data_IF_695404711738
#
_entry.id   IF_695404711738
#
_cell.length_a   1.000
_cell.length_b   1.000
_cell.length_c   1.000
_cell.angle_alpha   90.00
_cell.angle_beta   90.00
_cell.angle_gamma   90.00
#
_symmetry.space_group_name_H-M   'P 1'
#
loop_
_entity.id
_entity.type
_entity.pdbx_description
1 polymer ?
#
# COMPACT_ATOMS: atom_id res chain seq x y z
N UNK A 1 7.78 -3.94 -5.47
CA UNK A 1 8.34 -3.02 -5.92
C UNK A 1 8.65 -2.03 -5.27
N UNK A 2 10.29 -1.08 -5.62
CA UNK A 2 10.74 -0.52 -5.00
C UNK A 2 10.89 0.93 -5.26
N UNK A 3 10.44 1.78 -4.82
CA UNK A 3 10.36 3.34 -5.59
C UNK A 3 11.32 4.34 -4.76
N UNK A 4 12.02 4.34 -5.05
CA UNK A 4 13.79 5.49 -4.80
C UNK A 4 12.93 7.12 -4.94
N UNK A 5 13.01 7.12 -3.16
CA UNK A 5 12.54 8.24 -2.47
C UNK A 5 13.84 9.83 -3.08
N UNK A 6 14.95 9.03 -2.75
CA UNK A 6 16.05 10.20 -3.30
C UNK A 6 16.04 11.01 -4.05
N UNK A 7 16.08 10.42 -5.71
CA UNK A 7 15.22 11.37 -6.44
C UNK A 7 14.61 12.43 -6.75
N UNK A 8 13.56 12.63 -5.29
CA UNK A 8 12.94 13.63 -4.76
C UNK A 8 13.58 14.76 -4.45
N UNK A 9 14.67 14.50 -3.15
CA UNK A 9 15.62 15.23 -2.25
C UNK A 9 16.62 16.16 -3.23
N UNK A 10 16.81 15.37 -4.68
CA UNK A 10 17.15 15.88 -5.44
C UNK A 10 16.66 17.68 -5.90
N UNK A 11 15.79 18.03 -5.55
CA UNK A 11 15.21 19.14 -6.05
C UNK A 11 14.04 19.73 -5.08
N UNK A 12 14.18 20.86 -4.30
CA UNK A 12 12.79 20.89 -3.72
C UNK A 12 11.34 21.42 -4.12
N UNK A 13 10.42 21.11 -3.33
CA UNK A 13 9.30 20.97 -3.86
C UNK A 13 9.27 20.48 -5.26
N UNK A 14 9.44 18.88 -5.84
CA UNK A 14 9.60 18.21 -6.49
C UNK A 14 8.28 17.47 -6.15
N UNK A 15 7.86 17.05 -7.60
CA UNK A 15 6.36 16.40 -7.08
C UNK A 15 6.68 14.92 -8.63
N UNK A 16 6.46 13.89 -8.31
CA UNK A 16 7.08 12.28 -9.09
C UNK A 16 5.37 11.91 -8.94
N UNK A 17 5.14 11.21 -10.04
CA UNK A 17 3.89 10.45 -10.29
C UNK A 17 4.68 9.14 -10.69
N UNK A 18 3.94 7.85 -10.33
CA UNK A 18 4.68 6.56 -9.99
C UNK A 18 3.38 6.11 -10.25
N UNK A 19 3.47 5.29 -11.67
CA UNK A 19 2.16 4.28 -12.11
C UNK A 19 3.18 2.56 -11.94
N UNK A 20 2.39 2.25 -11.11
CA UNK A 20 3.36 0.72 -10.76
C UNK A 20 2.03 -0.17 -10.36
N UNK A 21 2.43 -1.62 -11.49
CA UNK A 21 1.47 -2.73 -11.58
C UNK A 21 1.60 -3.51 -10.20
N UNK A 22 0.57 -4.19 -9.08
CA UNK A 22 0.92 -5.11 -9.03
C UNK A 22 1.18 -6.32 -9.24
N UNK A 23 2.71 -6.66 -8.92
CA UNK A 23 2.81 -7.88 -9.10
C UNK A 23 2.88 -9.24 -8.65
N UNK A 24 2.42 -8.66 -7.40
CA UNK A 24 1.77 -9.63 -6.30
C UNK A 24 0.83 -10.91 -6.53
N UNK A 25 0.72 -11.57 -7.04
CA UNK A 25 -0.40 -12.77 -7.44
C UNK A 25 -1.55 -12.88 -6.49
N UNK A 26 -0.74 -13.06 -5.10
CA UNK A 26 -1.64 -13.80 -4.01
C UNK A 26 -1.42 -12.42 -2.64
N UNK A 27 -2.47 -12.66 -2.59
CA UNK A 27 -2.16 -11.76 -0.74
C UNK A 27 -2.67 -12.63 0.36
N UNK A 28 -1.31 -12.88 1.56
CA UNK A 28 -1.28 -13.16 2.20
C UNK A 28 -2.23 -12.81 3.58
N UNK A 29 -3.38 -12.32 4.05
CA UNK A 29 -3.41 -12.52 5.27
C UNK A 29 -4.09 -13.14 6.14
N UNK A 30 -4.23 -13.06 7.82
CA UNK A 30 -3.95 -13.47 8.75
C UNK A 30 -5.12 -14.71 9.01
N UNK A 31 -5.79 -14.44 7.97
CA UNK A 31 -7.39 -15.60 7.89
C UNK A 31 -6.83 -16.76 6.29
N UNK A 32 -5.96 -16.45 6.23
CA UNK A 32 -5.52 -17.66 4.74
C UNK A 32 -4.54 -16.84 3.77
N UNK A 33 -4.56 -17.37 2.41
CA UNK A 33 -4.32 -16.45 1.48
C UNK A 33 -5.40 -16.49 0.23
N UNK A 34 -5.08 -15.30 -0.35
CA UNK A 34 -6.04 -15.10 -1.63
C UNK A 34 -5.99 -14.99 -2.31
N UNK A 35 -6.32 -14.86 -3.43
CA UNK A 35 -5.92 -14.58 -5.02
C UNK A 35 -6.22 -13.68 -5.76
N UNK A 36 -5.37 -12.66 -6.20
CA UNK A 36 -5.65 -11.76 -6.92
C UNK A 36 -6.36 -11.76 -8.11
N UNK A 37 -7.83 -11.78 -8.86
CA UNK A 37 -8.10 -12.10 -10.01
C UNK A 37 -7.99 -10.51 -10.38
N UNK A 38 -8.06 -9.83 -10.20
CA UNK A 38 -8.14 -8.04 -10.69
C UNK A 38 -7.32 -7.65 -10.41
N UNK A 39 -6.69 -6.70 -10.64
CA UNK A 39 -5.45 -5.72 -10.40
C UNK A 39 -5.46 -4.61 -11.43
N UNK A 40 -5.62 -3.19 -10.61
CA UNK A 40 -5.42 -2.09 -11.58
C UNK A 40 -4.02 -1.58 -10.81
N UNK A 41 -3.48 -0.96 -12.64
CA UNK A 41 -1.98 -0.13 -12.18
C UNK A 41 -2.04 0.59 -10.99
N UNK A 42 -1.17 0.70 -9.95
CA UNK A 42 -1.56 1.50 -8.70
C UNK A 42 -0.90 3.00 -9.33
N UNK A 43 -1.48 4.15 -8.84
CA UNK A 43 -0.91 5.23 -9.02
C UNK A 43 -0.12 6.36 -8.11
N UNK A 44 0.60 6.24 -7.85
CA UNK A 44 1.69 7.00 -6.42
C UNK A 44 1.77 7.99 -6.57
N UNK A 45 1.20 9.62 -6.22
CA UNK A 45 2.16 10.68 -6.59
C UNK A 45 2.92 10.90 -5.32
N UNK A 46 3.98 11.31 -5.17
CA UNK A 46 4.92 11.42 -4.06
C UNK A 46 5.79 12.96 -4.40
N UNK A 47 5.01 13.61 -3.60
CA UNK A 47 5.82 15.04 -3.42
C UNK A 47 6.08 15.77 -1.92
N UNK A 48 7.61 16.10 -2.45
CA UNK A 48 8.64 16.89 -1.30
C UNK A 48 7.81 18.25 -0.79
N UNK A 49 7.04 18.57 0.06
CA UNK A 49 6.87 19.09 0.83
C UNK A 49 7.91 20.27 1.76
N UNK A 50 9.11 19.84 1.68
CA UNK A 50 10.07 20.69 1.85
C UNK A 50 10.23 19.99 3.65
N UNK A 51 11.91 20.09 4.28
CA UNK A 51 12.16 19.71 5.20
C UNK A 51 12.42 17.96 5.33
N UNK A 52 13.01 17.52 4.39
CA UNK A 52 12.82 16.33 4.23
C UNK A 52 11.47 15.19 3.83
N UNK A 53 10.33 15.90 4.08
CA UNK A 53 8.78 15.48 4.13
C UNK A 53 8.46 15.24 2.80
N UNK A 54 7.92 14.07 3.07
CA UNK A 54 7.15 13.86 1.53
C UNK A 54 5.93 13.07 1.82
N UNK A 55 4.99 13.71 1.00
CA UNK A 55 3.57 13.08 1.22
C UNK A 55 3.62 12.34 -0.17
N UNK A 56 2.94 10.91 0.31
CA UNK A 56 2.67 9.91 -0.49
C UNK A 56 0.89 9.86 -0.93
N UNK A 57 -0.06 10.31 -2.35
CA UNK A 57 -1.19 10.11 -2.13
C UNK A 57 -0.88 9.50 -3.79
N UNK A 58 -2.20 8.34 -3.67
CA UNK A 58 -2.56 7.67 -4.71
C UNK A 58 -4.00 6.44 -4.72
N UNK A 59 -4.08 5.92 -5.46
CA UNK A 59 -4.94 5.47 -5.36
C UNK A 59 -5.03 3.39 -5.88
N UNK A 60 -5.99 2.49 -5.13
CA UNK A 60 -5.39 1.34 -5.36
C UNK A 60 -6.64 0.27 -5.46
N UNK A 61 -6.89 0.10 -6.81
CA UNK A 61 -7.77 -0.84 -6.88
C UNK A 61 -7.69 -2.37 -7.53
N UNK A 62 -8.51 -3.21 -6.59
CA UNK A 62 -7.82 -4.82 -6.96
C UNK A 62 -9.35 -5.69 -6.37
N UNK A 63 -9.08 -6.60 -7.08
CA UNK A 63 -10.55 -7.52 -6.79
C UNK A 63 -9.56 -9.09 -5.97
N UNK A 64 -9.80 -9.20 -4.63
CA UNK A 64 -9.55 -10.69 -4.29
C UNK A 64 -10.49 -11.69 -4.46
N UNK A 65 -10.24 -12.63 -4.73
CA UNK A 65 -11.16 -14.01 -4.46
C UNK A 65 -10.93 -14.42 -3.06
N UNK A 66 -12.03 -14.29 -2.19
CA UNK A 66 -11.96 -15.06 -0.77
C UNK A 66 -13.32 -16.03 -0.86
N UNK A 67 -12.83 -16.89 -0.40
CA UNK A 67 -13.80 -18.00 0.06
C UNK A 67 -14.54 -18.02 1.03
N UNK A 68 -15.59 -18.42 0.57
CA UNK A 68 -16.67 -18.12 1.92
C UNK A 68 -16.73 -18.80 3.00
N UNK A 69 -16.80 -18.21 4.12
CA UNK A 69 -16.41 -18.97 5.60
C UNK A 69 -17.48 -20.20 5.93
N UNK A 70 -18.85 -20.03 5.53
CA UNK A 70 -20.10 -21.00 5.47
C UNK A 70 -19.43 -22.60 4.21
N UNK A 71 -19.63 -21.76 2.97
CA UNK A 71 -19.32 -23.01 1.60
C UNK A 71 -18.17 -22.86 1.05
N UNK A 72 -17.14 -22.06 1.72
CA UNK A 72 -15.86 -22.56 0.63
C UNK A 72 -15.80 -22.10 -0.79
N UNK A 73 -17.27 -21.96 -1.23
CA UNK A 73 -16.80 -21.00 -2.39
C UNK A 73 -16.37 -19.38 -2.52
N UNK A 74 -15.18 -19.29 -3.83
CA UNK A 74 -14.52 -18.17 -4.17
C UNK A 74 -15.93 -16.97 -4.60
N UNK A 75 -15.68 -16.12 -3.38
CA UNK A 75 -16.57 -14.79 -4.15
C UNK A 75 -15.17 -13.46 -4.51
N UNK A 76 -15.78 -13.35 -4.97
CA UNK A 76 -15.24 -11.66 -5.40
C UNK A 76 -15.49 -10.31 -4.72
N UNK A 77 -14.76 -10.01 -4.47
CA UNK A 77 -14.28 -8.86 -3.49
C UNK A 77 -13.80 -7.89 -4.33
N UNK A 78 -14.36 -6.55 -4.73
CA UNK A 78 -13.76 -5.44 -5.30
C UNK A 78 -13.20 -4.11 -3.54
N UNK A 79 -12.02 -4.20 -4.44
CA UNK A 79 -11.58 -3.04 -2.83
C UNK A 79 -11.11 -2.17 -3.83
N UNK A 80 -11.76 -0.61 -3.28
CA UNK A 80 -11.20 0.42 -3.88
C UNK A 80 -10.42 1.29 -2.49
N UNK A 81 -9.10 1.23 -2.18
CA UNK A 81 -8.34 1.56 -1.51
C UNK A 81 -7.76 3.14 -1.52
N UNK A 82 -7.58 4.48 -1.28
CA UNK A 82 -7.12 5.31 -1.16
C UNK A 82 -5.60 5.64 0.05
N UNK A 83 -4.82 6.08 -0.92
CA UNK A 83 -3.31 5.73 -0.10
C UNK A 83 -3.32 7.50 -0.07
N UNK A 84 -3.32 7.45 1.84
CA UNK A 84 -2.80 9.17 2.16
C UNK A 84 -1.49 8.95 2.82
N UNK A 85 -0.34 8.54 3.04
CA UNK A 85 0.76 9.04 3.57
C UNK A 85 1.74 10.40 3.65
N UNK A 86 2.06 10.79 5.00
CA UNK A 86 3.53 11.59 5.09
C UNK A 86 4.13 10.96 5.74
N UNK A 87 5.58 11.22 5.08
CA UNK A 87 6.73 10.46 5.49
C UNK A 87 7.91 11.30 5.97
N UNK A 88 8.01 11.58 6.76
CA UNK A 88 9.02 12.44 7.61
C UNK A 88 10.27 11.86 7.55
N UNK A 89 11.51 11.88 6.81
CA UNK A 89 12.73 11.66 6.55
C UNK A 89 13.22 12.24 7.27
N UNK A 90 12.85 13.01 8.34
CA UNK A 90 14.07 13.61 9.14
C UNK A 90 13.67 13.08 10.97
N UNK A 91 12.96 12.12 10.70
CA UNK A 91 12.60 10.95 11.99
C UNK A 91 13.88 9.80 12.13
N UNK A 92 14.44 9.25 12.83
CA UNK A 92 14.86 8.24 12.87
C UNK A 92 14.21 6.99 13.07
N UNK A 93 14.55 5.84 13.26
CA UNK A 93 13.74 4.82 12.72
C UNK A 93 13.30 4.31 14.00
N UNK A 94 13.40 5.01 15.26
CA UNK A 94 12.96 4.96 16.59
C UNK A 94 11.77 5.57 16.73
N UNK A 95 11.68 6.53 15.75
CA UNK A 95 10.72 7.71 15.88
C UNK A 95 9.75 7.08 15.38
N UNK A 96 9.66 6.96 14.06
CA UNK A 96 9.19 6.15 13.24
C UNK A 96 8.48 5.22 13.34
N UNK A 97 9.12 3.85 14.52
CA UNK A 97 8.62 2.98 15.12
C UNK A 97 7.50 3.47 16.54
N UNK A 98 7.87 4.77 17.07
CA UNK A 98 7.00 5.41 18.13
C UNK A 98 6.08 6.18 17.20
N UNK A 99 6.02 6.15 15.98
CA UNK A 99 4.69 6.82 15.38
C UNK A 99 3.53 5.14 15.31
N UNK A 100 2.51 5.84 16.05
CA UNK A 100 1.19 4.66 15.74
C UNK A 100 1.10 4.18 14.24
N UNK A 101 1.11 4.77 13.26
CA UNK A 101 2.02 4.07 11.72
C UNK A 101 3.22 3.26 11.86
N UNK A 102 3.10 2.58 12.74
CA UNK A 102 4.33 1.45 11.76
C UNK A 102 4.29 1.97 10.24
N UNK A 103 5.37 2.13 9.48
CA UNK A 103 5.24 2.42 7.77
C UNK A 103 5.87 1.38 7.58
N UNK A 104 6.15 -0.25 7.60
CA UNK A 104 6.52 -1.60 6.68
C UNK A 104 7.05 -1.07 5.54
N UNK A 105 6.33 -0.29 4.75
CA UNK A 105 6.53 -0.07 3.07
C UNK A 105 7.58 0.79 2.83
N UNK A 106 7.98 1.60 4.06
CA UNK A 106 9.13 2.60 3.71
C UNK A 106 10.64 2.29 4.45
N UNK A 107 11.39 1.48 3.49
CA UNK A 107 13.06 1.14 3.96
C UNK A 107 13.93 1.95 3.85
N UNK A 108 14.12 3.28 4.75
CA UNK A 108 15.33 3.84 4.36
C UNK A 108 14.64 4.76 3.51
N UNK A 109 15.32 5.19 2.04
CA UNK A 109 15.14 6.13 1.22
C UNK A 109 14.21 5.09 0.18
N UNK A 110 13.65 3.77 0.21
CA UNK A 110 13.04 3.22 -0.89
C UNK A 110 11.80 2.88 -0.01
N UNK A 111 10.35 3.45 -0.95
CA UNK A 111 9.14 2.99 -0.29
C UNK A 111 8.66 1.92 -1.52
N UNK A 112 8.52 0.35 -1.16
CA UNK A 112 7.81 -0.62 -1.11
C UNK A 112 5.88 -0.52 -1.46
N UNK A 113 6.09 -0.70 -2.33
CA UNK A 113 4.28 -0.50 -3.40
C UNK A 113 3.75 -1.56 -2.81
N UNK A 114 4.69 -2.80 -2.76
CA UNK A 114 3.85 -4.31 -2.29
C UNK A 114 3.03 -4.48 -0.78
N UNK A 115 4.07 -3.73 0.21
CA UNK A 115 4.20 -3.55 1.37
C UNK A 115 2.95 -2.51 1.59
N UNK A 116 2.88 -1.55 0.92
CA UNK A 116 1.87 -0.43 1.30
C UNK A 116 0.46 -0.67 0.71
N UNK A 117 0.45 -1.52 -0.71
CA UNK A 117 -0.69 -1.95 -0.78
C UNK A 117 -1.47 -3.36 0.08
N UNK A 118 -0.39 -4.12 0.45
CA UNK A 118 -0.83 -5.56 1.76
C UNK A 118 -1.20 -4.21 3.03
N UNK A 119 -0.89 -3.49 3.36
CA UNK A 119 -1.10 -2.84 4.83
C UNK A 119 -2.82 -2.63 4.42
N UNK A 120 -2.66 -1.66 3.32
CA UNK A 120 -4.11 -1.09 3.10
C UNK A 120 -5.34 -2.21 2.91
N UNK A 121 -4.83 -3.39 1.89
CA UNK A 121 -5.56 -4.49 2.38
C UNK A 121 -6.09 -4.66 3.31
N UNK A 122 -5.24 -5.25 4.52
CA UNK A 122 -5.48 -6.10 6.35
C UNK A 122 -6.21 -4.43 6.32
N UNK A 123 -5.64 -3.41 6.00
CA UNK A 123 -7.15 -2.40 7.32
C UNK A 123 -8.31 -2.38 6.59
N UNK A 124 -8.49 -2.76 4.97
CA UNK A 124 -9.45 -2.70 4.58
C UNK A 124 -10.29 -4.42 4.71
N UNK A 125 -9.92 -5.33 4.90
CA UNK A 125 -10.41 -6.54 4.62
C UNK A 125 -11.06 -6.71 5.39
N UNK A 126 -12.43 -7.48 5.21
CA UNK A 126 -13.57 -7.89 6.27
C UNK A 126 -13.75 -9.35 6.83
N UNK A 127 -13.82 -8.81 8.09
CA UNK A 127 -13.69 -9.58 8.91
C UNK A 127 -14.42 -11.40 8.62
N UNK A 128 -15.60 -11.25 7.84
CA UNK A 128 -16.12 -12.34 7.23
C UNK A 128 -16.80 -11.94 6.12
N UNK A 129 -16.33 -13.04 5.05
CA UNK A 129 -17.05 -13.24 3.70
C UNK A 129 -17.93 -14.15 4.03
N UNK A 130 -19.14 -13.71 3.44
CA UNK A 130 -20.54 -14.98 3.33
C UNK A 130 -20.62 -14.53 1.94
N UNK A 131 -20.98 -15.97 1.30
CA UNK A 131 -22.08 -15.97 -0.01
C UNK A 131 -23.45 -15.68 0.48
N UNK A 132 -23.89 -15.19 -0.45
CA UNK A 132 -25.62 -14.80 -0.92
C UNK A 132 -26.22 -15.26 -0.80
#
# INVERSE_FOLDING_TARGET
MQINLSELFSSDGKEKTYTQNIEMPRFQAPDGEFEIVEKEPVRLTIRHTGKRKLEISGEIRLSLEIPCDRCLTPVKVDFDLDVDSSVDMNLSEEERAEALDEQPYISGNYLDVDQLVRNELLLNLPMKVLCR
#
